data_IF_290420112013
#
_entry.id   IF_290420112013
#
_cell.length_a   1.000
_cell.length_b   1.000
_cell.length_c   1.000
_cell.angle_alpha   90.00
_cell.angle_beta   90.00
_cell.angle_gamma   90.00
#
_symmetry.space_group_name_H-M   'P 1'
#
loop_
_entity.id
_entity.type
_entity.pdbx_description
1 polymer ?
#
# COMPACT_ATOMS: atom_id res chain seq x y z
N UNK A 1 -11.55 -21.81 41.06
CA UNK A 1 -9.92 -22.01 40.14
C UNK A 1 -10.62 -21.54 38.76
N UNK A 2 -11.81 -21.29 38.49
CA UNK A 2 -12.58 -21.53 36.87
C UNK A 2 -12.14 -19.76 37.10
N UNK A 3 -12.78 -18.84 37.77
CA UNK A 3 -12.93 -17.49 37.37
C UNK A 3 -11.24 -16.78 37.12
N UNK A 4 -10.20 -17.37 37.33
CA UNK A 4 -8.83 -17.36 36.97
C UNK A 4 -8.55 -17.52 35.76
N UNK A 5 -9.22 -18.38 35.03
CA UNK A 5 -9.01 -18.81 33.74
C UNK A 5 -10.06 -18.05 32.71
N UNK A 6 -10.76 -17.62 33.00
CA UNK A 6 -12.04 -16.92 31.96
C UNK A 6 -11.66 -15.33 31.89
N UNK A 7 -10.56 -14.85 33.32
CA UNK A 7 -9.81 -13.12 33.12
C UNK A 7 -8.65 -13.47 32.14
N UNK A 8 -7.80 -14.75 32.45
CA UNK A 8 -7.13 -14.62 31.22
C UNK A 8 -7.40 -14.97 29.97
N UNK A 9 -8.25 -15.94 29.73
CA UNK A 9 -8.43 -15.69 28.09
C UNK A 9 -9.24 -14.64 28.06
N UNK A 10 -10.20 -13.68 28.29
CA UNK A 10 -10.58 -12.40 27.81
C UNK A 10 -8.76 -11.55 28.23
N UNK A 11 -8.11 -11.69 28.43
CA UNK A 11 -7.20 -10.92 28.41
C UNK A 11 -6.14 -11.19 27.01
N UNK A 12 -5.83 -12.45 26.64
CA UNK A 12 -5.25 -12.28 25.38
C UNK A 12 -6.60 -11.96 24.23
N UNK A 13 -7.64 -12.49 24.20
CA UNK A 13 -8.68 -12.30 23.13
C UNK A 13 -8.44 -10.55 23.16
N UNK A 14 -8.15 -10.12 24.25
CA UNK A 14 -8.07 -8.14 24.11
C UNK A 14 -6.78 -8.01 23.37
N UNK A 15 -5.59 -8.66 23.76
CA UNK A 15 -4.24 -8.76 22.77
C UNK A 15 -4.33 -8.66 21.64
N UNK A 16 -5.11 -10.02 21.23
CA UNK A 16 -5.23 -10.38 19.97
C UNK A 16 -6.04 -9.48 18.78
N UNK A 17 -6.69 -8.56 19.41
CA UNK A 17 -8.14 -7.45 18.96
C UNK A 17 -6.82 -6.25 18.93
N UNK A 18 -5.99 -5.95 20.02
CA UNK A 18 -4.97 -4.63 19.82
C UNK A 18 -4.17 -4.93 18.43
N UNK A 19 -3.51 -6.20 18.50
CA UNK A 19 -2.32 -6.44 17.26
C UNK A 19 -3.60 -6.93 15.94
N UNK A 20 -4.98 -7.24 16.00
CA UNK A 20 -5.36 -6.73 14.86
C UNK A 20 -5.67 -5.39 14.70
N UNK A 21 -5.32 -4.57 15.30
CA UNK A 21 -5.81 -2.90 15.14
C UNK A 21 -4.54 -2.52 14.48
N UNK A 22 -3.32 -2.88 15.50
CA UNK A 22 -2.55 -2.14 14.88
C UNK A 22 -2.13 -2.57 13.73
N UNK A 23 -2.20 -3.63 12.91
CA UNK A 23 -1.53 -3.77 11.75
C UNK A 23 -2.56 -3.08 11.07
N UNK A 24 -3.98 -2.76 11.12
CA UNK A 24 -5.19 -2.42 10.05
C UNK A 24 -4.61 -0.89 10.17
N UNK A 25 -4.16 -0.52 11.20
CA UNK A 25 -3.63 1.14 11.03
C UNK A 25 -2.51 1.53 10.12
N UNK A 26 -1.91 -0.11 10.64
CA UNK A 26 -0.06 -0.20 9.44
C UNK A 26 -0.99 -0.04 8.28
N UNK A 27 -1.26 -0.80 7.72
CA UNK A 27 -2.43 -0.60 6.37
C UNK A 27 -2.88 0.74 5.54
N UNK A 28 -3.98 0.80 6.77
CA UNK A 28 -3.84 2.42 5.72
C UNK A 28 -3.60 3.46 5.60
N UNK A 29 -2.03 3.42 6.48
CA UNK A 29 -1.14 4.80 6.67
C UNK A 29 -0.35 3.41 5.28
N UNK A 30 -0.19 2.75 5.17
CA UNK A 30 0.65 2.51 3.56
C UNK A 30 -0.24 2.42 2.39
N UNK A 31 -1.74 2.36 2.55
CA UNK A 31 -2.38 2.91 1.50
C UNK A 31 -2.66 4.32 1.29
N UNK A 32 -2.40 5.21 1.88
CA UNK A 32 -2.11 6.46 2.48
C UNK A 32 -0.95 6.40 1.08
N UNK A 33 0.18 6.13 1.42
CA UNK A 33 1.41 6.45 1.22
C UNK A 33 1.46 5.85 -0.62
N UNK A 34 0.90 4.84 -0.67
CA UNK A 34 0.80 4.19 -1.89
C UNK A 34 -0.02 5.09 -2.79
N UNK A 35 -0.62 5.96 -2.45
CA UNK A 35 -1.96 6.78 -3.09
C UNK A 35 -1.03 7.90 -3.22
N UNK A 36 -0.33 8.76 -2.41
CA UNK A 36 0.56 9.72 -2.52
C UNK A 36 2.27 9.08 -3.87
N UNK A 37 2.68 8.13 -3.87
CA UNK A 37 3.81 7.64 -4.75
C UNK A 37 2.94 7.58 -6.28
N UNK A 38 1.48 7.25 -6.19
CA UNK A 38 0.76 7.27 -7.57
C UNK A 38 0.46 8.82 -7.85
N UNK A 39 0.23 9.07 -7.40
CA UNK A 39 0.05 10.97 -7.35
C UNK A 39 1.19 11.32 -8.11
N UNK A 40 2.64 10.86 -7.02
CA UNK A 40 3.55 11.81 -8.18
C UNK A 40 4.13 10.79 -9.43
N UNK A 41 3.89 9.54 -9.46
CA UNK A 41 3.68 9.14 -10.97
C UNK A 41 2.88 9.80 -11.81
N UNK A 42 1.40 10.14 -11.57
CA UNK A 42 0.85 10.96 -12.47
C UNK A 42 1.35 12.05 -12.97
N UNK A 43 1.40 13.18 -11.51
CA UNK A 43 2.25 14.26 -12.09
C UNK A 43 3.57 13.92 -13.20
N UNK A 44 4.61 13.05 -12.73
CA UNK A 44 5.69 12.86 -13.79
C UNK A 44 4.78 12.45 -14.95
N UNK A 45 4.29 12.22 -15.41
CA UNK A 45 3.42 11.56 -16.75
C UNK A 45 2.71 13.06 -17.23
N UNK A 46 2.43 13.80 -16.66
CA UNK A 46 2.04 15.11 -16.47
C UNK A 46 2.96 16.34 -16.92
N UNK A 47 3.77 16.23 -16.09
CA UNK A 47 5.32 16.58 -16.43
C UNK A 47 5.78 16.77 -17.91
N UNK A 48 6.08 15.55 -18.35
CA UNK A 48 6.62 14.76 -19.71
C UNK A 48 5.52 14.78 -20.68
N UNK A 49 4.14 14.74 -20.15
CA UNK A 49 3.51 15.64 -21.51
C UNK A 49 3.31 16.74 -21.86
N UNK A 50 3.51 17.53 -20.82
CA UNK A 50 3.74 19.10 -21.05
C UNK A 50 5.11 19.20 -21.91
N UNK A 51 6.22 18.62 -21.67
CA UNK A 51 7.22 18.69 -21.99
C UNK A 51 6.96 18.90 -23.70
N UNK A 52 6.88 17.71 -24.24
CA UNK A 52 6.67 17.02 -25.63
C UNK A 52 5.24 18.14 -26.30
N UNK A 53 4.79 18.75 -25.77
CA UNK A 53 3.35 19.05 -26.33
C UNK A 53 2.93 18.08 -26.77
N UNK A 54 2.48 17.32 -25.87
CA UNK A 54 1.16 15.89 -26.45
C UNK A 54 0.00 16.23 -25.21
N UNK A 55 -1.12 16.19 -25.46
CA UNK A 55 -2.12 15.67 -24.05
C UNK A 55 -2.10 14.33 -24.00
N UNK A 56 -1.71 13.08 -24.98
CA UNK A 56 -2.18 11.69 -25.22
C UNK A 56 -0.74 11.03 -25.48
N UNK A 57 -0.10 10.56 -24.99
CA UNK A 57 0.13 9.85 -25.61
C UNK A 57 0.38 7.84 -25.60
N UNK A 58 -0.07 7.23 -27.19
CA UNK A 58 -0.35 6.28 -26.82
C UNK A 58 0.35 5.28 -26.43
N UNK A 59 -0.23 3.81 -26.33
CA UNK A 59 0.81 2.83 -25.50
C UNK A 59 1.21 2.32 -26.23
N UNK A 60 2.66 1.88 -26.80
CA UNK A 60 3.49 1.18 -26.87
C UNK A 60 4.29 1.89 -28.66
N UNK A 61 3.72 3.36 -28.47
CA UNK A 61 4.41 4.49 -29.49
C UNK A 61 6.22 4.55 -28.56
N UNK A 62 6.98 5.58 -29.43
CA UNK A 62 8.15 5.75 -29.16
C UNK A 62 8.21 6.68 -28.20
N UNK A 63 6.98 7.89 -28.34
CA UNK A 63 6.66 8.34 -26.94
C UNK A 63 6.47 7.67 -25.76
N UNK A 64 5.86 6.72 -25.63
CA UNK A 64 5.50 5.82 -24.24
C UNK A 64 6.63 5.17 -23.55
N UNK A 65 7.76 5.01 -24.52
CA UNK A 65 8.90 4.08 -24.16
C UNK A 65 9.74 5.16 -23.60
N UNK A 66 9.59 6.80 -24.39
CA UNK A 66 10.16 7.45 -23.55
C UNK A 66 9.50 8.23 -22.05
N UNK A 67 8.45 8.03 -22.39
CA UNK A 67 7.62 8.57 -20.60
C UNK A 67 7.61 7.72 -19.83
N UNK A 68 7.97 6.23 -19.86
CA UNK A 68 8.31 4.89 -19.39
C UNK A 68 9.78 4.96 -19.03
N UNK A 69 10.57 5.65 -19.54
CA UNK A 69 12.42 5.99 -19.26
C UNK A 69 12.32 7.22 -18.22
N UNK A 70 11.46 8.10 -18.77
CA UNK A 70 11.49 9.20 -17.33
C UNK A 70 10.76 9.46 -16.85
N UNK A 71 10.20 8.38 -16.03
CA UNK A 71 9.50 8.37 -14.87
C UNK A 71 9.46 6.88 -14.63
N UNK A 72 10.62 6.12 -14.51
CA UNK A 72 10.79 5.14 -14.34
C UNK A 72 10.94 4.93 -12.55
N UNK A 73 11.54 6.12 -11.94
CA UNK A 73 11.97 6.60 -10.39
C UNK A 73 10.98 5.87 -10.31
N UNK A 74 9.75 7.26 -10.51
CA UNK A 74 8.30 7.55 -9.99
C UNK A 74 7.26 5.96 -10.06
N UNK A 75 7.67 5.41 -11.14
CA UNK A 75 7.35 3.94 -10.95
C UNK A 75 7.57 3.03 -10.58
N UNK A 76 9.03 2.65 -10.28
CA UNK A 76 9.45 1.52 -9.23
C UNK A 76 8.60 2.16 -7.95
N UNK A 77 9.01 3.51 -7.21
CA UNK A 77 8.40 3.46 -5.85
C UNK A 77 7.25 3.48 -5.50
N UNK A 78 6.33 4.03 -6.57
CA UNK A 78 4.84 3.78 -6.40
C UNK A 78 4.26 1.76 -6.30
N UNK A 79 5.39 1.14 -7.48
CA UNK A 79 5.40 -0.77 -7.14
C UNK A 79 5.87 -0.92 -5.64
N UNK A 80 6.79 -0.50 -5.23
CA UNK A 80 7.67 -0.89 -3.84
C UNK A 80 6.47 -0.02 -3.03
N UNK A 81 6.04 0.80 -2.71
CA UNK A 81 4.79 1.32 -1.78
C UNK A 81 3.49 -0.30 -2.26
N UNK A 82 2.80 -0.40 -3.37
CA UNK A 82 1.96 -1.40 -3.39
C UNK A 82 2.84 -2.56 -3.06
N UNK A 83 3.24 -3.28 -3.09
CA UNK A 83 3.97 -3.87 -2.65
C UNK A 83 4.10 -4.32 -0.92
N UNK A 84 4.78 -3.69 -0.14
CA UNK A 84 4.27 -2.90 1.44
C UNK A 84 2.84 -2.85 1.81
N UNK A 85 1.79 -2.71 1.33
CA UNK A 85 0.21 -2.68 1.29
C UNK A 85 0.01 -4.02 0.93
N UNK A 86 0.07 -4.68 -0.22
CA UNK A 86 0.25 -6.22 -0.51
C UNK A 86 0.37 -6.87 1.33
N UNK A 87 1.89 -7.03 1.44
CA UNK A 87 2.09 -7.78 2.20
C UNK A 87 2.10 -7.54 3.64
N UNK A 88 1.20 -5.80 4.31
CA UNK A 88 0.81 -5.89 5.36
C UNK A 88 -0.61 -6.09 5.37
N UNK A 89 -1.47 -6.02 4.07
CA UNK A 89 -3.10 -6.54 3.64
C UNK A 89 -3.13 -8.32 4.25
N UNK A 90 -1.36 -9.09 3.68
CA UNK A 90 -1.63 -9.75 4.37
C UNK A 90 -1.43 -10.80 5.56
N UNK A 91 -0.67 -9.79 6.07
CA UNK A 91 -0.34 -9.94 7.82
C UNK A 91 -1.51 -9.41 8.24
N UNK A 92 -2.25 -9.04 7.99
CA UNK A 92 -3.53 -8.34 8.77
C UNK A 92 -4.48 -9.68 8.54
N UNK A 93 -4.60 -9.91 7.40
CA UNK A 93 -5.67 -11.42 7.52
C UNK A 93 -5.25 -12.57 7.74
N UNK A 94 -4.02 -12.76 8.00
CA UNK A 94 -3.54 -13.78 8.67
C UNK A 94 -3.66 -13.67 10.53
N UNK A 95 -3.10 -12.48 11.14
CA UNK A 95 -3.45 -12.28 12.28
C UNK A 95 -5.35 -12.40 12.59
N UNK A 96 -6.29 -11.52 11.47
CA UNK A 96 -7.69 -11.61 11.73
C UNK A 96 -8.17 -12.74 12.19
N UNK A 97 -7.04 -14.17 11.10
CA UNK A 97 -7.41 -15.34 11.53
C UNK A 97 -6.86 -16.29 12.25
N UNK A 98 -5.70 -15.62 13.11
CA UNK A 98 -5.40 -16.15 14.29
C UNK A 98 -5.91 -15.90 15.63
N UNK A 99 -6.54 -14.33 15.24
CA UNK A 99 -7.48 -13.85 16.55
C UNK A 99 -8.69 -15.21 17.23
N UNK A 100 -8.80 -15.12 18.35
CA UNK A 100 -9.72 -16.65 18.58
C UNK A 100 -10.92 -15.72 19.16
#
# INVERSE_FOLDING_TARGET
MTECLECRQLSEDVFDMLKVAEIAVEVDELERAAALEKADLQSAYGGFKQQIGAERVTRDSPEWDAMLRATAGEYAAYKAAKRKVYNAKRRLKAAISAAR
#
